data_IF_139157204656
#
_entry.id   IF_139157204656
#
_cell.length_a   1.000
_cell.length_b   1.000
_cell.length_c   1.000
_cell.angle_alpha   90.00
_cell.angle_beta   90.00
_cell.angle_gamma   90.00
#
_symmetry.space_group_name_H-M   'P 1'
#
loop_
_entity.id
_entity.type
_entity.pdbx_description
1 polymer ?
2 non-polymer ?
#
# COMPACT_ATOMS: atom_id res chain seq x y z
N UNK A 1 -1.16 16.31 14.39
CA UNK A 1 -2.24 15.36 14.01
C UNK A 1 -2.38 15.29 12.50
N UNK A 2 -2.40 14.07 11.97
CA UNK A 2 -2.56 13.85 10.54
C UNK A 2 -3.24 12.51 10.26
N UNK A 3 -3.74 12.34 9.06
CA UNK A 3 -4.42 11.12 8.68
C UNK A 3 -3.40 10.03 8.30
N UNK A 4 -3.23 9.05 9.18
CA UNK A 4 -2.28 7.97 8.96
C UNK A 4 -2.88 6.90 8.04
N UNK A 5 -2.01 6.01 7.56
CA UNK A 5 -2.43 4.92 6.68
C UNK A 5 -2.90 3.73 7.53
N UNK A 6 -4.14 3.28 7.31
CA UNK A 6 -4.68 2.18 8.10
C UNK A 6 -4.74 0.89 7.30
N UNK A 7 -5.11 -0.21 7.98
CA UNK A 7 -5.27 -1.51 7.32
C UNK A 7 -6.31 -1.43 6.20
N UNK A 8 -7.51 -1.02 6.59
CA UNK A 8 -8.64 -0.94 5.66
C UNK A 8 -8.36 0.05 4.55
N UNK A 9 -7.73 1.17 4.89
CA UNK A 9 -7.38 2.19 3.89
C UNK A 9 -6.44 1.61 2.85
N UNK A 10 -5.44 0.88 3.30
CA UNK A 10 -4.50 0.21 2.40
C UNK A 10 -5.26 -0.82 1.56
N UNK A 11 -6.09 -1.61 2.23
CA UNK A 11 -6.91 -2.62 1.57
C UNK A 11 -7.76 -2.00 0.45
N UNK A 12 -8.32 -0.84 0.73
CA UNK A 12 -9.15 -0.14 -0.25
C UNK A 12 -8.29 0.36 -1.41
N UNK A 13 -7.14 0.93 -1.09
CA UNK A 13 -6.29 1.57 -2.10
C UNK A 13 -5.86 0.58 -3.18
N UNK A 14 -5.50 -0.64 -2.78
CA UNK A 14 -5.14 -1.68 -3.73
C UNK A 14 -6.30 -1.97 -4.68
N UNK A 15 -7.49 -2.10 -4.12
CA UNK A 15 -8.69 -2.39 -4.89
C UNK A 15 -9.04 -1.22 -5.80
N UNK A 16 -9.06 -0.01 -5.22
CA UNK A 16 -9.44 1.21 -5.95
C UNK A 16 -8.54 1.42 -7.18
N UNK A 17 -7.31 0.96 -7.09
CA UNK A 17 -6.36 1.12 -8.19
C UNK A 17 -6.57 0.07 -9.26
N UNK A 18 -6.52 -1.20 -8.86
CA UNK A 18 -6.59 -2.30 -9.80
C UNK A 18 -8.02 -2.59 -10.23
N UNK A 19 -8.84 -3.00 -9.28
CA UNK A 19 -10.20 -3.40 -9.60
C UNK A 19 -10.30 -4.91 -9.78
N UNK A 20 -9.17 -5.59 -9.68
CA UNK A 20 -9.14 -7.05 -9.78
C UNK A 20 -9.88 -7.65 -8.59
N UNK A 21 -11.05 -8.22 -8.84
CA UNK A 21 -11.86 -8.78 -7.77
C UNK A 21 -12.20 -10.23 -8.07
N UNK A 22 -11.30 -10.92 -8.75
CA UNK A 22 -11.49 -12.32 -9.08
C UNK A 22 -10.33 -13.16 -8.54
N UNK A 23 -10.65 -14.11 -7.68
CA UNK A 23 -9.64 -15.02 -7.18
C UNK A 23 -8.93 -14.50 -5.95
N UNK A 24 -8.58 -13.21 -5.96
CA UNK A 24 -7.86 -12.60 -4.86
C UNK A 24 -8.81 -11.94 -3.86
N UNK A 25 -8.78 -12.42 -2.62
CA UNK A 25 -9.61 -11.84 -1.57
C UNK A 25 -8.73 -11.20 -0.51
N UNK A 26 -8.82 -9.88 -0.39
CA UNK A 26 -8.09 -9.15 0.64
C UNK A 26 -8.93 -9.05 1.92
N UNK A 27 -9.98 -9.86 1.98
CA UNK A 27 -10.87 -9.86 3.13
C UNK A 27 -10.33 -10.74 4.26
N UNK A 28 -9.07 -11.14 4.12
CA UNK A 28 -8.45 -11.95 5.13
C UNK A 28 -7.07 -11.47 5.50
N UNK A 29 -6.08 -12.31 5.24
CA UNK A 29 -4.70 -11.99 5.57
C UNK A 29 -3.90 -11.71 4.31
N UNK A 30 -3.57 -10.44 4.12
CA UNK A 30 -2.90 -9.98 2.92
C UNK A 30 -1.55 -9.33 3.23
N UNK A 31 -1.46 -8.71 4.41
CA UNK A 31 -0.26 -7.99 4.83
C UNK A 31 0.98 -8.90 4.84
N UNK A 32 0.77 -10.18 5.10
CA UNK A 32 1.87 -11.12 5.24
C UNK A 32 2.22 -11.77 3.89
N UNK A 33 1.31 -11.68 2.95
CA UNK A 33 1.55 -12.18 1.60
C UNK A 33 2.23 -11.11 0.76
N UNK A 34 3.05 -11.53 -0.20
CA UNK A 34 3.71 -10.58 -1.08
C UNK A 34 2.70 -10.01 -2.07
N UNK A 35 3.04 -8.88 -2.69
CA UNK A 35 2.17 -8.25 -3.67
C UNK A 35 1.77 -9.22 -4.78
N UNK A 36 2.76 -9.93 -5.30
CA UNK A 36 2.53 -10.93 -6.34
C UNK A 36 1.68 -12.11 -5.82
N UNK A 37 1.67 -12.33 -4.51
CA UNK A 37 0.91 -13.45 -3.93
C UNK A 37 -0.55 -13.08 -3.83
N UNK A 38 -0.83 -11.80 -3.61
CA UNK A 38 -2.20 -11.32 -3.55
C UNK A 38 -2.67 -10.90 -4.95
N UNK A 39 -1.93 -11.31 -5.96
CA UNK A 39 -2.33 -11.12 -7.35
C UNK A 39 -2.24 -9.69 -7.82
N UNK A 40 -1.28 -8.94 -7.30
CA UNK A 40 -1.09 -7.56 -7.73
C UNK A 40 0.17 -7.41 -8.55
N UNK A 41 -0.01 -6.98 -9.79
CA UNK A 41 1.09 -6.76 -10.72
C UNK A 41 1.92 -5.56 -10.28
N UNK A 42 3.21 -5.59 -10.61
CA UNK A 42 4.13 -4.52 -10.26
C UNK A 42 3.62 -3.15 -10.73
N UNK A 43 3.12 -3.10 -11.96
CA UNK A 43 2.62 -1.86 -12.55
C UNK A 43 1.40 -1.37 -11.77
N UNK A 44 0.45 -2.26 -11.53
CA UNK A 44 -0.76 -1.91 -10.77
C UNK A 44 -0.39 -1.52 -9.34
N UNK A 45 0.67 -2.14 -8.84
CA UNK A 45 1.17 -1.84 -7.51
C UNK A 45 1.70 -0.41 -7.42
N UNK A 46 2.49 0.01 -8.40
CA UNK A 46 3.05 1.35 -8.39
C UNK A 46 1.96 2.39 -8.67
N UNK A 47 0.91 1.97 -9.36
CA UNK A 47 -0.27 2.82 -9.52
C UNK A 47 -0.92 3.06 -8.17
N UNK A 48 -0.99 2.00 -7.37
CA UNK A 48 -1.54 2.07 -6.03
C UNK A 48 -0.72 3.04 -5.16
N UNK A 49 0.60 3.00 -5.34
CA UNK A 49 1.50 3.88 -4.61
C UNK A 49 1.15 5.35 -4.83
N UNK A 50 0.83 5.68 -6.07
CA UNK A 50 0.46 7.05 -6.44
C UNK A 50 -0.80 7.47 -5.70
N UNK A 51 -1.68 6.49 -5.47
CA UNK A 51 -2.92 6.75 -4.76
C UNK A 51 -2.65 7.08 -3.30
N UNK A 52 -1.67 6.39 -2.73
CA UNK A 52 -1.25 6.63 -1.34
C UNK A 52 -0.71 8.04 -1.21
N UNK A 53 0.19 8.41 -2.11
CA UNK A 53 0.79 9.73 -2.11
C UNK A 53 -0.28 10.81 -2.24
N UNK A 54 -1.24 10.59 -3.13
CA UNK A 54 -2.30 11.56 -3.39
C UNK A 54 -3.25 11.72 -2.20
N UNK A 55 -3.34 10.69 -1.36
CA UNK A 55 -4.29 10.70 -0.25
C UNK A 55 -3.65 11.29 1.00
N UNK A 56 -2.45 10.82 1.34
CA UNK A 56 -1.81 11.21 2.59
C UNK A 56 -0.83 12.36 2.38
N UNK A 57 -0.62 12.74 1.13
CA UNK A 57 0.28 13.83 0.82
C UNK A 57 1.73 13.45 0.99
N UNK A 58 2.01 12.16 0.88
CA UNK A 58 3.37 11.67 1.04
C UNK A 58 4.04 11.47 -0.31
N UNK A 59 5.21 10.86 -0.29
CA UNK A 59 5.90 10.52 -1.52
C UNK A 59 6.88 9.39 -1.24
N UNK A 60 6.86 8.37 -2.09
CA UNK A 60 7.69 7.19 -1.90
C UNK A 60 8.97 7.27 -2.73
N UNK A 61 10.14 7.21 -2.06
CA UNK A 61 11.46 7.31 -2.72
C UNK A 61 11.74 6.16 -3.69
N UNK A 62 12.62 6.44 -4.66
CA UNK A 62 12.93 5.53 -5.76
C UNK A 62 13.47 4.18 -5.26
N UNK A 63 14.56 4.21 -4.50
CA UNK A 63 15.29 3.00 -4.16
C UNK A 63 14.52 2.13 -3.19
N UNK A 64 13.89 2.75 -2.21
CA UNK A 64 13.21 2.01 -1.16
C UNK A 64 11.93 1.35 -1.68
N UNK A 65 11.37 1.93 -2.75
CA UNK A 65 10.15 1.41 -3.35
C UNK A 65 10.35 -0.01 -3.86
N UNK A 66 11.50 -0.25 -4.46
CA UNK A 66 11.79 -1.55 -5.02
C UNK A 66 12.41 -2.48 -4.01
N UNK A 67 12.59 -2.03 -2.78
CA UNK A 67 13.20 -2.84 -1.76
C UNK A 67 12.17 -3.47 -0.82
N UNK A 68 10.90 -3.19 -1.06
CA UNK A 68 9.84 -3.81 -0.27
C UNK A 68 9.37 -5.10 -0.92
N UNK A 69 8.52 -5.84 -0.21
CA UNK A 69 8.10 -7.16 -0.67
C UNK A 69 6.66 -7.45 -0.23
N UNK A 70 6.37 -7.22 1.04
CA UNK A 70 5.03 -7.41 1.57
C UNK A 70 4.38 -6.06 1.91
N UNK A 71 3.03 -5.99 1.80
CA UNK A 71 2.25 -4.80 2.15
C UNK A 71 2.52 -4.28 3.56
N UNK A 72 2.74 -5.20 4.50
CA UNK A 72 2.99 -4.84 5.88
C UNK A 72 4.18 -3.88 5.98
N UNK A 73 5.27 -4.24 5.34
CA UNK A 73 6.50 -3.44 5.38
C UNK A 73 6.27 -2.08 4.70
N UNK A 74 5.44 -2.07 3.66
CA UNK A 74 5.09 -0.84 2.97
C UNK A 74 4.31 0.06 3.93
N UNK A 75 3.32 -0.53 4.59
CA UNK A 75 2.52 0.17 5.58
C UNK A 75 3.41 0.72 6.69
N UNK A 76 4.25 -0.15 7.23
CA UNK A 76 5.17 0.20 8.31
C UNK A 76 6.07 1.35 7.91
N UNK A 77 6.58 1.31 6.69
CA UNK A 77 7.48 2.32 6.17
C UNK A 77 6.82 3.70 6.14
N UNK A 78 5.64 3.77 5.54
CA UNK A 78 4.95 5.04 5.39
C UNK A 78 4.43 5.54 6.75
N UNK A 79 4.02 4.61 7.60
CA UNK A 79 3.61 4.97 8.96
C UNK A 79 4.78 5.56 9.72
N UNK A 80 5.93 4.90 9.63
CA UNK A 80 7.12 5.37 10.30
C UNK A 80 7.62 6.69 9.77
N UNK A 81 7.45 6.89 8.46
CA UNK A 81 7.89 8.13 7.81
C UNK A 81 7.01 9.29 8.24
N UNK A 82 5.72 9.02 8.47
CA UNK A 82 4.80 10.03 8.96
C UNK A 82 5.08 10.33 10.43
N UNK A 83 5.51 9.31 11.17
CA UNK A 83 5.82 9.45 12.58
C UNK A 83 7.03 10.35 12.80
N UNK A 84 7.84 10.52 11.76
CA UNK A 84 9.02 11.37 11.84
C UNK A 84 8.66 12.83 11.60
N UNK A 85 7.39 13.07 11.29
CA UNK A 85 6.92 14.42 11.01
C UNK A 85 6.11 14.95 12.18
N UNK A 86 6.25 16.24 12.45
CA UNK A 86 5.54 16.88 13.54
C UNK A 86 4.97 18.21 13.09
X LIG B 1 6.57 -5.54 -13.14
X LIG B 1 6.11 -5.85 -14.59
X LIG B 1 7.32 -6.64 -12.35
X LIG B 1 7.47 -4.27 -13.17
X LIG B 1 6.93 -3.04 -13.75
X LIG B 1 7.91 -1.88 -13.57
X LIG B 1 7.15 -0.61 -13.93
X LIG B 1 8.37 -1.80 -12.12
X LIG B 1 9.15 -2.06 -14.50
X LIG B 1 9.73 -3.35 -14.30
X LIG B 1 10.22 -1.01 -14.20
X LIG B 1 11.23 -1.32 -13.56
X LIG B 1 10.02 0.21 -14.67
X LIG B 1 10.96 1.31 -14.47
X LIG B 1 10.30 2.66 -14.64
X LIG B 1 10.57 3.61 -13.48
X LIG B 1 10.87 4.79 -13.66
X LIG B 1 10.46 3.05 -12.29
X LIG B 1 10.67 3.75 -11.02
X LIG B 1 9.74 3.20 -9.95
X LIG B 1 9.95 1.50 -9.80
X LIG B 1 8.55 1.16 -8.82
X LIG B 1 7.80 2.03 -8.36
X LIG B 1 8.29 -0.32 -8.60
X LIG B 1 8.15 -0.72 -7.13
X LIG B 1 6.87 -0.18 -6.50
X LIG B 1 6.62 -0.79 -5.14
X LIG B 1 5.32 -0.30 -4.53
X LIG B 1 5.40 1.15 -4.10
X LIG B 1 6.30 1.28 -2.89
X LIG B 1 5.99 -2.80 -13.26
X LIG B 1 6.74 -3.21 -14.80
X LIG B 1 6.30 -0.49 -13.26
X LIG B 1 7.81 0.25 -13.84
X LIG B 1 6.79 -0.67 -14.95
X LIG B 1 8.84 -2.73 -11.84
X LIG B 1 7.50 -1.63 -11.48
X LIG B 1 9.06 -0.98 -12.00
X LIG B 1 8.83 -1.96 -15.53
X LIG B 1 10.51 -3.26 -13.74
X LIG B 1 9.20 0.40 -15.18
X LIG B 1 11.35 1.25 -13.46
X LIG B 1 11.76 1.22 -15.17
X LIG B 1 9.23 2.51 -14.70
X LIG B 1 10.65 3.12 -15.55
X LIG B 1 10.22 2.10 -12.24
X LIG B 1 11.69 3.60 -10.71
X LIG B 1 10.48 4.80 -11.17
X LIG B 1 9.98 3.67 -9.00
X LIG B 1 8.72 3.42 -10.22
X LIG B 1 9.11 -0.87 -9.03
X LIG B 1 7.37 -0.57 -9.10
X LIG B 1 8.16 -1.78 -7.06
X LIG B 1 9.00 -0.31 -6.58
X LIG B 1 6.05 -0.42 -7.16
X LIG B 1 6.95 0.89 -6.40
X LIG B 1 6.58 -1.87 -5.24
X LIG B 1 7.43 -0.52 -4.48
X LIG B 1 5.07 -0.92 -3.69
X LIG B 1 4.54 -0.39 -5.28
X LIG B 1 4.42 1.51 -3.84
X LIG B 1 5.82 1.74 -4.90
X LIG B 1 6.33 2.33 -2.58
X LIG B 1 7.30 0.95 -3.13
X LIG B 1 5.91 0.69 -2.08
#
# INVERSE_FOLDING_TARGET
MATLLTTDDLRRALVESAGETDGTDLSGDFLDLRFEDIGYDSLALMETAARLESRYGVSIPDDVAGRVDTPRELLDLINGALAEAA
SXO P24 O26 O23 O27 C28 C29 C30 C31 C32 O33 C34 O35 N36 C37 C38 C39 O40 N41 C42 C43 S1 C1 O1 C2 C3 C4 C5 C6 C7 C8 H28 H28A H30 H30A H30B H31 H31A H31B H32 HO33 HN36 H37 H37A H38 H38A HN41 H42 H42A H43 H43A H2 H2A H3 H3A H4 H4A H5 H5A H6 H6A H7 H7A H8 H8A H8B
#
